data_IF_552729545397
#
_entry.id   IF_552729545397
#
_cell.length_a   1.000
_cell.length_b   1.000
_cell.length_c   1.000
_cell.angle_alpha   90.00
_cell.angle_beta   90.00
_cell.angle_gamma   90.00
#
_symmetry.space_group_name_H-M   'P 1'
#
loop_
_entity.id
_entity.type
_entity.pdbx_description
1 polymer ?
#
# COMPACT_ATOMS: atom_id res chain seq x y z
N UNK A 1 -1.91 17.98 -3.57
CA UNK A 1 -2.03 17.37 -2.10
C UNK A 1 -1.77 15.99 -2.20
N UNK A 2 -0.96 15.35 -0.68
CA UNK A 2 -0.49 14.17 -0.78
C UNK A 2 -1.35 13.78 0.90
N UNK A 3 -1.62 12.51 0.08
CA UNK A 3 -2.49 11.86 1.73
C UNK A 3 -1.68 10.75 1.88
N UNK A 4 -1.41 10.62 3.32
CA UNK A 4 -1.11 9.29 4.20
C UNK A 4 -1.70 8.10 4.31
N UNK A 5 -1.80 7.13 3.58
CA UNK A 5 -2.89 5.96 3.80
C UNK A 5 -2.06 5.15 4.52
N UNK A 6 -2.75 4.06 5.20
CA UNK A 6 -2.13 2.81 5.80
C UNK A 6 -3.00 1.78 4.77
N UNK A 7 -1.87 0.77 4.47
CA UNK A 7 -1.92 0.17 3.27
C UNK A 7 -1.74 -1.55 3.79
N UNK A 8 -2.76 -2.40 3.75
CA UNK A 8 -2.08 -3.86 3.78
C UNK A 8 -2.56 -4.52 2.29
N UNK A 9 -0.69 -5.08 2.21
CA UNK A 9 -0.44 -5.60 1.01
C UNK A 9 -0.15 -7.14 1.16
N UNK A 10 -0.34 -7.78 -0.08
CA UNK A 10 0.28 -9.48 -0.43
C UNK A 10 1.52 -9.10 -1.76
N UNK A 11 2.53 -9.78 -1.35
CA UNK A 11 3.72 -9.95 -2.60
C UNK A 11 4.20 -11.47 -2.35
N UNK A 12 4.74 -11.73 -3.57
CA UNK A 12 5.59 -12.86 -2.87
C UNK A 12 6.81 -12.14 -3.89
N UNK A 13 8.01 -12.64 -3.08
CA UNK A 13 9.64 -12.19 -3.68
C UNK A 13 10.05 -12.99 -4.66
N UNK A 14 10.37 -12.64 -5.61
CA UNK A 14 11.49 -12.94 -6.79
C UNK A 14 11.78 -13.58 -6.14
N UNK A 15 11.73 -15.17 -7.13
CA UNK A 15 12.48 -16.81 -6.63
C UNK A 15 11.75 -17.09 -5.48
N UNK A 16 10.56 -16.56 -4.97
CA UNK A 16 10.35 -17.40 -3.89
C UNK A 16 7.96 -17.70 -4.20
N UNK A 17 7.60 -18.71 -4.16
CA UNK A 17 6.54 -19.16 -3.81
C UNK A 17 5.68 -18.75 -2.87
N UNK A 18 6.31 -18.35 -1.75
CA UNK A 18 5.26 -17.77 -0.95
C UNK A 18 4.77 -16.32 -1.19
N UNK A 19 3.81 -16.80 -0.82
CA UNK A 19 2.90 -15.25 -0.75
C UNK A 19 2.95 -14.57 1.05
N UNK A 20 3.60 -13.60 0.71
CA UNK A 20 3.54 -12.81 2.09
C UNK A 20 2.62 -11.49 2.28
N UNK A 21 2.39 -11.74 3.21
CA UNK A 21 1.47 -10.37 4.08
C UNK A 21 1.98 -9.50 4.57
N UNK A 22 1.81 -7.97 4.38
CA UNK A 22 2.77 -7.15 5.07
C UNK A 22 1.60 -5.90 4.69
N UNK A 23 1.87 -4.92 5.43
CA UNK A 23 1.04 -3.43 6.17
C UNK A 23 2.37 -2.39 6.35
N UNK A 24 1.84 -1.19 5.84
CA UNK A 24 3.21 -0.33 5.74
C UNK A 24 2.09 1.19 5.67
N UNK A 25 2.57 2.10 5.67
CA UNK A 25 2.03 3.72 5.59
C UNK A 25 2.59 4.61 4.44
N UNK A 26 2.00 4.42 3.51
CA UNK A 26 2.25 5.45 2.19
C UNK A 26 2.07 6.47 2.29
N UNK A 27 2.81 7.67 2.23
CA UNK A 27 2.36 8.94 1.39
C UNK A 27 2.04 8.99 0.33
N UNK A 28 0.80 9.43 -0.37
CA UNK A 28 0.73 9.12 -2.02
C UNK A 28 0.06 10.37 -2.46
N UNK A 29 0.61 11.00 -3.77
CA UNK A 29 -0.17 12.17 -4.06
C UNK A 29 -1.74 12.11 -4.44
N UNK A 30 -1.84 10.62 -4.98
CA UNK A 30 -3.68 10.48 -4.54
C UNK A 30 -3.71 8.94 -4.08
N UNK A 31 -4.82 8.91 -3.58
CA UNK A 31 -5.54 8.09 -2.45
C UNK A 31 -6.16 6.94 -3.47
N UNK A 32 -5.67 6.68 -4.68
CA UNK A 32 -5.92 4.97 -5.95
C UNK A 32 -4.81 3.85 -5.50
N UNK A 33 -5.53 3.04 -5.96
CA UNK A 33 -4.56 1.87 -5.91
C UNK A 33 -3.89 1.92 -6.68
N UNK A 34 -3.49 2.84 -8.00
CA UNK A 34 -2.55 2.51 -8.76
C UNK A 34 -1.56 3.17 -8.42
N UNK A 35 -1.62 3.98 -7.78
CA UNK A 35 -0.23 5.61 -7.11
C UNK A 35 0.14 4.36 -5.98
N UNK A 36 -0.38 3.78 -4.81
CA UNK A 36 0.04 2.61 -3.66
C UNK A 36 0.65 1.27 -4.72
N UNK A 37 0.45 1.13 -5.36
CA UNK A 37 0.73 -0.32 -6.34
C UNK A 37 2.30 0.48 -6.61
N UNK A 38 2.36 1.70 -7.61
CA UNK A 38 3.19 2.02 -8.14
C UNK A 38 4.39 2.48 -7.29
N UNK A 39 3.98 2.89 -5.75
CA UNK A 39 4.91 3.23 -4.69
C UNK A 39 5.37 2.03 -4.63
N UNK A 40 4.85 1.02 -3.68
CA UNK A 40 5.12 -0.15 -3.00
C UNK A 40 5.82 -1.02 -4.04
N UNK A 41 6.01 -0.75 -5.86
CA UNK A 41 6.98 -1.15 -6.53
C UNK A 41 8.08 -0.69 -6.41
N UNK A 42 8.23 0.89 -6.43
CA UNK A 42 9.52 1.46 -6.21
C UNK A 42 9.96 1.81 -5.22
N UNK A 43 9.24 1.24 -3.83
CA UNK A 43 9.75 1.13 -2.67
C UNK A 43 10.52 -0.82 -2.60
N UNK A 44 9.91 -1.39 -3.25
CA UNK A 44 10.53 -2.71 -3.26
C UNK A 44 10.54 -3.56 -4.39
N UNK A 45 10.93 -3.49 -5.07
CA UNK A 45 11.78 -3.73 -6.75
C UNK A 45 11.86 -5.63 -6.96
N UNK A 46 12.35 -5.93 -5.66
CA UNK A 46 12.08 -7.51 -5.82
C UNK A 46 10.45 -8.02 -5.25
N UNK A 47 9.63 -7.25 -5.08
CA UNK A 47 8.65 -7.68 -5.34
C UNK A 47 7.92 -8.46 -6.73
N UNK A 48 7.49 -9.15 -6.82
CA UNK A 48 6.40 -9.57 -7.94
C UNK A 48 4.72 -10.04 -7.14
N UNK A 49 4.00 -10.45 -8.58
CA UNK A 49 2.63 -10.13 -7.69
C UNK A 49 1.96 -9.56 -6.83
N UNK A 50 2.22 -8.13 -6.68
CA UNK A 50 2.26 -7.11 -5.56
C UNK A 50 0.39 -6.92 -5.47
N UNK A 51 -0.31 -7.05 -4.36
CA UNK A 51 -1.44 -7.02 -4.43
C UNK A 51 -2.16 -6.56 -2.88
N UNK A 52 -2.95 -5.15 -3.59
CA UNK A 52 -3.44 -4.37 -2.23
C UNK A 52 -4.69 -4.97 -1.54
N UNK A 53 -4.83 -5.76 -0.08
CA UNK A 53 -5.71 -6.12 0.08
C UNK A 53 -6.69 -5.28 0.56
N UNK A 54 -6.29 -4.15 1.52
CA UNK A 54 -7.27 -3.35 2.01
C UNK A 54 -6.10 -1.33 2.23
N UNK A 55 -7.21 -0.55 1.85
CA UNK A 55 -6.31 0.42 2.10
C UNK A 55 -7.48 1.59 3.13
N UNK A 56 -6.64 2.11 4.13
CA UNK A 56 -7.34 2.87 5.67
C UNK A 56 -6.71 4.15 5.43
N UNK A 57 -7.29 4.98 5.07
CA UNK A 57 -7.04 6.44 4.90
C UNK A 57 -7.08 6.82 6.57
N UNK A 58 -5.94 7.60 7.25
CA UNK A 58 -5.92 7.97 8.73
C UNK A 58 -7.18 8.96 8.54
N UNK A 59 -8.01 8.69 9.61
CA UNK A 59 -9.38 9.57 9.24
C UNK A 59 -8.90 10.73 10.23
N UNK A 60 -9.34 11.37 8.95
CA UNK A 60 -9.15 13.55 9.52
C UNK A 60 -9.72 13.23 10.77
N UNK A 61 -9.44 13.32 11.83
CA UNK A 61 -10.38 13.38 12.96
C UNK A 61 -11.02 14.72 12.96
N UNK A 62 -12.12 14.55 12.58
CA UNK A 62 -13.30 15.88 12.19
C UNK A 62 -14.07 15.53 11.48
N UNK A 63 -15.06 14.63 12.10
CA UNK A 63 -16.75 14.84 11.79
C UNK A 63 -17.21 13.93 13.39
N UNK A 64 -17.35 14.40 14.65
CA UNK A 64 -17.80 14.21 15.27
C UNK A 64 -19.33 14.79 14.80
N UNK A 65 -20.27 13.93 15.22
CA UNK A 65 -21.91 14.58 15.21
C UNK A 65 -22.00 15.25 16.33
#
# INVERSE_FOLDING_TARGET
MTVTVHVEYQYCQHGKKAILTGNDSLTVAENTTRAILAMLRLLHPQWEGIKVLSVTEPAAQGSAP
#
